data_IF_946650301916
#
_entry.id   IF_946650301916
#
_cell.length_a   1.000
_cell.length_b   1.000
_cell.length_c   1.000
_cell.angle_alpha   90.00
_cell.angle_beta   90.00
_cell.angle_gamma   90.00
#
_symmetry.space_group_name_H-M   'P 1'
#
loop_
_entity.id
_entity.type
_entity.pdbx_description
1 polymer ?
#
# COMPACT_ATOMS: atom_id res chain seq x y z
N UNK A 1 15.48 -23.49 35.38
CA UNK A 1 14.59 -24.21 34.39
C UNK A 1 13.88 -23.21 33.73
N UNK A 2 14.27 -22.50 32.71
CA UNK A 2 13.04 -21.29 32.08
C UNK A 2 13.04 -21.52 30.30
N UNK A 3 12.18 -22.96 30.60
CA UNK A 3 11.71 -22.51 28.69
C UNK A 3 10.56 -21.62 28.58
N UNK A 4 11.36 -20.64 28.08
CA UNK A 4 10.65 -19.92 27.85
C UNK A 4 10.46 -19.10 25.96
N UNK A 5 11.34 -19.86 25.67
CA UNK A 5 11.50 -20.08 24.13
C UNK A 5 10.66 -20.46 23.12
N UNK A 6 10.38 -21.42 23.12
CA UNK A 6 9.23 -22.27 22.25
C UNK A 6 7.97 -21.58 22.34
N UNK A 7 7.43 -21.00 22.88
CA UNK A 7 5.72 -20.75 23.19
C UNK A 7 5.56 -19.36 22.05
N UNK A 8 6.30 -18.42 21.97
CA UNK A 8 5.97 -17.67 21.43
C UNK A 8 6.25 -17.86 19.28
N UNK A 9 6.56 -19.32 19.11
CA UNK A 9 7.05 -19.26 17.86
C UNK A 9 5.55 -20.99 17.24
N UNK A 10 5.24 -21.36 18.38
CA UNK A 10 3.90 -22.67 18.23
C UNK A 10 3.05 -21.67 18.46
N UNK A 11 2.82 -20.51 18.61
CA UNK A 11 1.60 -19.35 18.98
C UNK A 11 1.41 -18.50 17.36
N UNK A 12 2.91 -18.18 16.61
CA UNK A 12 2.34 -17.79 15.48
C UNK A 12 2.15 -18.71 14.20
N UNK A 13 2.58 -19.87 14.83
CA UNK A 13 1.79 -20.63 13.87
C UNK A 13 0.76 -21.25 13.61
N UNK A 14 0.18 -21.68 14.78
CA UNK A 14 -1.15 -21.54 14.74
C UNK A 14 -1.93 -20.63 14.59
N UNK A 15 -1.69 -19.00 14.79
CA UNK A 15 -2.35 -17.98 14.26
C UNK A 15 -2.56 -17.92 12.61
N UNK A 16 -1.08 -18.30 12.24
CA UNK A 16 -1.23 -18.26 10.27
C UNK A 16 -2.06 -19.52 9.86
N UNK A 17 -1.93 -20.68 10.86
CA UNK A 17 -3.05 -21.86 10.45
C UNK A 17 -4.69 -21.50 10.53
N UNK A 18 -4.95 -21.14 11.56
CA UNK A 18 -5.91 -20.80 11.94
C UNK A 18 -6.52 -19.48 11.16
N UNK A 19 -5.68 -18.39 10.27
CA UNK A 19 -6.39 -17.42 9.67
C UNK A 19 -6.18 -18.30 7.71
N UNK A 20 -5.41 -19.62 7.72
CA UNK A 20 -5.47 -19.98 6.55
C UNK A 20 -7.04 -20.80 6.26
N UNK A 21 -7.72 -20.74 7.37
CA UNK A 21 -8.90 -21.67 7.27
C UNK A 21 -9.81 -20.64 6.41
N UNK A 22 -10.17 -20.37 5.59
CA UNK A 22 -11.07 -19.61 4.85
C UNK A 22 -12.48 -20.08 5.08
N UNK A 23 -13.33 -19.65 5.91
CA UNK A 23 -14.31 -20.31 6.08
C UNK A 23 -15.64 -20.17 4.41
N UNK A 24 -15.05 -19.56 3.45
CA UNK A 24 -15.33 -19.45 2.09
C UNK A 24 -14.79 -20.93 1.64
N UNK A 25 -13.90 -21.48 1.64
CA UNK A 25 -13.49 -22.64 1.25
C UNK A 25 -14.18 -23.71 1.51
N UNK A 26 -15.16 -24.00 2.55
CA UNK A 26 -16.13 -24.81 2.40
C UNK A 26 -17.34 -24.57 1.84
N UNK A 27 -17.60 -23.57 1.11
CA UNK A 27 -18.64 -23.79 -0.22
C UNK A 27 -17.97 -23.87 -1.55
N UNK A 28 -16.90 -23.39 -1.81
CA UNK A 28 -16.10 -23.58 -2.77
C UNK A 28 -15.85 -25.16 -2.96
N UNK A 29 -16.06 -25.98 -1.68
CA UNK A 29 -15.47 -27.57 -1.61
C UNK A 29 -16.68 -28.34 -1.59
N UNK A 30 -18.10 -27.53 -1.92
CA UNK A 30 -19.33 -28.39 -2.53
C UNK A 30 -20.06 -28.31 -0.94
N UNK A 31 -19.55 -27.98 -0.03
CA UNK A 31 -20.42 -28.00 1.49
C UNK A 31 -21.75 -27.72 1.09
N UNK A 32 -23.02 -28.65 1.62
CA UNK A 32 -23.95 -28.74 1.08
C UNK A 32 -24.75 -27.16 2.02
N UNK A 33 -25.84 -26.62 1.49
CA UNK A 33 -26.29 -25.11 1.77
C UNK A 33 -27.28 -25.26 3.53
N UNK A 34 -27.99 -27.05 3.59
CA UNK A 34 -28.39 -27.31 4.84
C UNK A 34 -27.32 -27.27 5.99
N UNK A 35 -26.16 -28.07 5.46
CA UNK A 35 -25.11 -28.16 6.38
C UNK A 35 -24.73 -26.44 7.04
N UNK A 36 -24.34 -25.66 5.83
CA UNK A 36 -24.06 -24.28 6.27
C UNK A 36 -24.96 -23.73 7.26
N UNK A 37 -26.02 -23.43 7.28
CA UNK A 37 -27.25 -22.87 8.15
C UNK A 37 -26.45 -23.16 9.66
N UNK A 38 -25.78 -24.18 10.48
CA UNK A 38 -25.46 -25.06 11.34
C UNK A 38 -23.75 -24.22 11.69
N UNK A 39 -23.19 -23.69 10.35
CA UNK A 39 -22.15 -23.80 10.87
C UNK A 39 -21.37 -22.63 11.26
N UNK A 40 -20.71 -22.13 12.37
CA UNK A 40 -20.33 -21.66 13.41
C UNK A 40 -19.47 -20.64 12.69
N UNK A 41 -18.49 -20.85 11.77
CA UNK A 41 -17.35 -20.65 11.57
C UNK A 41 -17.67 -20.27 10.16
N UNK A 42 -18.19 -20.16 9.52
CA UNK A 42 -19.05 -19.49 8.50
C UNK A 42 -19.40 -18.15 8.90
N UNK A 43 -20.29 -18.09 9.89
CA UNK A 43 -21.21 -17.09 10.21
C UNK A 43 -20.29 -15.93 11.20
N UNK A 44 -19.22 -16.56 11.76
CA UNK A 44 -18.65 -15.54 13.19
C UNK A 44 -16.82 -16.46 12.90
N UNK A 45 -16.54 -16.64 11.81
CA UNK A 45 -15.11 -16.58 11.40
C UNK A 45 -14.28 -17.26 12.13
N UNK A 46 -13.04 -16.83 12.08
CA UNK A 46 -12.09 -17.90 13.10
C UNK A 46 -12.14 -17.45 14.41
N UNK A 47 -12.26 -17.96 15.49
CA UNK A 47 -12.16 -17.64 16.96
C UNK A 47 -10.88 -16.97 17.36
N UNK A 48 -10.04 -17.09 16.61
CA UNK A 48 -8.88 -15.77 16.89
C UNK A 48 -8.92 -14.78 16.57
N UNK A 49 -9.76 -14.37 15.50
CA UNK A 49 -10.80 -12.82 15.32
C UNK A 49 -11.81 -12.14 16.21
N UNK A 50 -11.99 -13.24 17.38
CA UNK A 50 -13.91 -13.09 18.26
C UNK A 50 -13.05 -12.37 19.70
N UNK A 51 -11.70 -12.50 19.25
CA UNK A 51 -10.44 -12.11 21.08
C UNK A 51 -10.53 -10.78 20.53
N UNK A 52 -10.67 -9.37 21.50
CA UNK A 52 -9.90 -8.13 21.37
C UNK A 52 -8.70 -7.94 21.74
N UNK A 53 -8.14 -8.95 22.29
CA UNK A 53 -6.67 -9.63 21.72
C UNK A 53 -6.13 -10.43 20.96
N UNK A 54 -5.73 -8.87 20.19
CA UNK A 54 -4.69 -9.00 18.85
C UNK A 54 -3.25 -10.08 19.57
N UNK A 55 -2.85 -11.05 18.95
CA UNK A 55 -1.26 -11.25 19.30
C UNK A 55 -0.55 -10.10 19.11
N UNK A 56 0.85 -10.03 20.29
CA UNK A 56 1.33 -9.46 20.03
C UNK A 56 2.44 -9.77 18.82
N UNK A 57 1.73 -8.77 18.19
CA UNK A 57 2.46 -8.82 16.37
C UNK A 57 4.11 -8.41 16.74
N UNK A 58 5.04 -9.74 17.56
CA UNK A 58 6.56 -9.31 17.27
C UNK A 58 6.44 -8.64 15.80
N UNK A 59 5.94 -7.76 15.52
CA UNK A 59 7.02 -6.80 14.70
C UNK A 59 8.54 -6.80 15.09
N UNK A 60 9.47 -7.63 15.44
CA UNK A 60 10.41 -7.56 15.23
C UNK A 60 10.97 -6.37 14.01
N UNK A 61 10.42 -5.38 13.99
CA UNK A 61 11.04 -4.07 13.40
C UNK A 61 12.60 -3.45 13.92
N UNK A 62 13.21 -4.81 13.75
CA UNK A 62 14.27 -4.68 13.86
C UNK A 62 15.27 -2.83 13.62
N UNK A 63 15.74 -2.64 14.41
CA UNK A 63 15.62 -0.99 14.50
C UNK A 63 16.58 -0.93 12.83
N UNK A 64 16.46 0.18 11.86
CA UNK A 64 16.66 0.05 11.03
C UNK A 64 18.15 -0.34 11.00
N UNK A 65 19.09 -1.08 10.52
CA UNK A 65 20.60 -1.75 10.33
C UNK A 65 21.17 -0.05 10.27
N UNK A 66 22.28 -0.55 10.73
CA UNK A 66 23.01 1.29 10.76
C UNK A 66 23.76 0.99 9.46
N UNK A 67 24.09 -0.16 8.66
CA UNK A 67 24.26 -0.70 7.50
C UNK A 67 23.62 -0.02 6.11
N UNK A 68 22.37 0.05 6.85
CA UNK A 68 21.10 0.97 5.51
C UNK A 68 21.26 2.57 5.62
N UNK A 69 22.06 2.84 6.64
CA UNK A 69 21.82 4.59 6.94
C UNK A 69 22.54 5.38 5.78
N UNK A 70 24.02 4.91 4.75
CA UNK A 70 24.62 5.20 4.28
C UNK A 70 23.46 5.93 3.16
N UNK A 71 22.71 4.69 2.53
CA UNK A 71 21.83 5.18 1.26
C UNK A 71 21.11 6.13 1.27
N UNK A 72 20.57 6.43 2.96
CA UNK A 72 19.79 7.56 3.27
C UNK A 72 20.31 8.89 3.59
N UNK A 73 21.31 8.78 3.94
CA UNK A 73 22.40 10.18 4.30
C UNK A 73 22.95 11.13 2.77
N UNK A 74 22.20 11.04 1.64
CA UNK A 74 22.49 12.53 0.65
C UNK A 74 21.85 13.48 1.22
N UNK A 75 21.31 14.09 2.36
CA UNK A 75 20.56 15.26 2.17
C UNK A 75 21.31 16.35 1.78
N UNK A 76 22.69 16.62 1.58
CA UNK A 76 23.35 17.58 1.17
C UNK A 76 24.24 17.68 -0.11
N UNK A 77 24.30 16.73 -0.79
CA UNK A 77 24.92 16.88 -2.15
C UNK A 77 24.05 17.99 -3.02
N UNK A 78 23.86 18.92 -3.58
CA UNK A 78 23.05 19.52 -4.33
C UNK A 78 23.45 18.90 -6.04
N UNK A 79 23.36 17.68 -5.82
CA UNK A 79 23.60 17.12 -7.57
C UNK A 79 22.62 17.67 -8.16
N UNK A 80 23.39 18.28 -9.31
CA UNK A 80 22.58 18.78 -10.33
C UNK A 80 21.66 18.19 -11.12
N UNK A 81 20.98 17.45 -10.73
CA UNK A 81 20.22 16.30 -11.63
C UNK A 81 19.87 17.15 -13.11
N UNK A 82 20.76 17.07 -13.87
CA UNK A 82 20.58 17.44 -15.40
C UNK A 82 19.62 15.95 -16.16
N UNK A 83 18.20 16.88 -16.18
CA UNK A 83 17.51 16.18 -17.35
C UNK A 83 17.59 16.23 -18.43
N UNK A 84 17.88 15.67 -19.23
CA UNK A 84 17.82 15.34 -20.55
C UNK A 84 16.51 15.53 -21.16
N UNK A 85 15.86 16.46 -21.78
CA UNK A 85 14.71 16.67 -22.28
C UNK A 85 14.77 16.14 -23.75
N UNK A 86 14.23 14.75 -24.27
CA UNK A 86 14.11 13.94 -25.05
C UNK A 86 13.37 14.78 -26.31
N UNK A 87 13.62 16.14 -27.28
CA UNK A 87 13.03 16.74 -27.49
C UNK A 87 11.79 16.19 -28.79
N UNK A 88 11.56 15.12 -29.03
CA UNK A 88 11.22 14.33 -30.11
C UNK A 88 9.61 14.15 -29.57
N UNK A 89 9.39 14.20 -28.21
CA UNK A 89 8.16 13.54 -27.61
C UNK A 89 7.84 14.48 -26.45
N UNK A 90 6.05 14.96 -26.34
CA UNK A 90 6.50 15.70 -25.02
C UNK A 90 6.11 14.84 -24.23
N UNK A 91 6.33 15.59 -23.04
CA UNK A 91 5.76 14.72 -21.85
C UNK A 91 4.29 14.17 -21.62
N UNK A 92 3.61 14.80 -22.35
CA UNK A 92 2.26 14.41 -22.24
C UNK A 92 1.94 13.30 -22.80
N UNK A 93 2.79 13.27 -24.12
CA UNK A 93 2.82 11.73 -25.03
C UNK A 93 3.25 11.26 -24.31
N UNK A 94 4.09 10.76 -23.55
CA UNK A 94 4.53 10.29 -23.01
C UNK A 94 3.87 9.57 -21.58
N UNK A 95 2.85 10.22 -21.13
CA UNK A 95 1.87 10.00 -20.19
C UNK A 95 0.92 9.42 -20.78
N UNK A 96 -0.07 9.88 -21.88
CA UNK A 96 -1.00 9.24 -22.92
C UNK A 96 -0.51 8.01 -22.92
N UNK A 97 0.90 7.79 -23.66
CA UNK A 97 0.97 6.13 -24.08
C UNK A 97 1.62 4.97 -23.25
N UNK A 98 1.17 5.73 -21.76
CA UNK A 98 1.76 5.10 -20.42
C UNK A 98 0.01 4.01 -20.04
N UNK A 99 -0.62 4.41 -20.16
CA UNK A 99 -2.09 3.56 -19.75
C UNK A 99 -3.28 4.16 -21.31
N UNK A 100 -4.31 2.84 -20.84
CA UNK A 100 -5.38 3.23 -21.79
C UNK A 100 -6.74 3.68 -20.98
N UNK A 101 -6.33 3.45 -19.55
CA UNK A 101 -6.86 4.10 -18.48
C UNK A 101 -7.06 5.33 -18.16
N UNK A 102 -8.11 6.14 -18.42
CA UNK A 102 -8.24 8.06 -18.24
C UNK A 102 -7.83 8.59 -16.89
N UNK A 103 -8.68 7.52 -15.70
CA UNK A 103 -8.52 7.85 -14.63
C UNK A 103 -7.27 7.64 -13.93
N UNK A 104 -5.96 6.47 -14.95
CA UNK A 104 -4.44 7.11 -14.30
C UNK A 104 -4.00 7.65 -14.83
N UNK A 105 -3.92 8.26 -16.02
CA UNK A 105 -3.77 9.64 -17.09
C UNK A 105 -3.81 10.44 -15.75
N UNK A 106 -4.96 10.94 -15.47
CA UNK A 106 -5.56 11.57 -14.73
C UNK A 106 -4.62 12.14 -13.25
N UNK A 107 -4.72 10.70 -13.28
CA UNK A 107 -4.00 10.56 -11.24
C UNK A 107 -2.71 10.68 -11.58
N UNK A 108 -1.47 10.79 -12.50
CA UNK A 108 -0.45 11.36 -12.72
C UNK A 108 -0.12 12.25 -13.38
N UNK A 109 -0.98 12.67 -13.88
CA UNK A 109 -1.27 13.99 -14.30
C UNK A 109 -1.16 15.24 -13.01
N UNK A 110 -2.27 14.65 -12.01
CA UNK A 110 -2.62 15.68 -10.68
C UNK A 110 -1.35 15.90 -9.58
N UNK A 111 -0.99 14.37 -9.65
CA UNK A 111 0.70 14.55 -9.27
C UNK A 111 1.78 15.42 -9.64
N UNK A 112 2.04 15.27 -10.79
CA UNK A 112 2.97 16.04 -11.31
C UNK A 112 2.56 17.30 -11.56
N UNK A 113 0.98 18.48 -11.32
CA UNK A 113 0.74 19.49 -11.08
C UNK A 113 1.05 20.08 -9.68
N UNK A 114 0.64 18.52 -8.85
CA UNK A 114 1.14 19.03 -7.21
C UNK A 114 2.64 19.28 -7.13
N UNK A 115 3.58 18.63 -8.02
CA UNK A 115 4.90 18.52 -7.36
C UNK A 115 5.66 19.98 -8.11
N UNK A 116 4.99 20.17 -8.77
CA UNK A 116 5.56 21.58 -9.48
C UNK A 116 5.14 22.77 -8.94
N UNK A 117 3.85 22.68 -8.34
CA UNK A 117 3.06 23.26 -6.88
C UNK A 117 3.87 23.58 -5.62
N UNK A 118 4.60 22.28 -5.49
CA UNK A 118 4.78 22.36 -4.31
C UNK A 118 6.78 22.61 -4.55
N UNK A 119 7.33 22.62 -5.70
CA UNK A 119 8.22 23.42 -6.41
C UNK A 119 8.18 25.06 -5.71
N UNK A 120 7.41 25.41 -6.48
CA UNK A 120 7.29 26.78 -6.35
C UNK A 120 6.96 26.98 -5.51
N UNK A 121 6.39 26.30 -4.04
CA UNK A 121 5.49 27.14 -2.79
C UNK A 121 6.28 26.25 -2.12
N UNK A 122 7.69 26.40 -1.62
CA UNK A 122 8.40 25.45 -0.70
C UNK A 122 7.44 25.63 1.04
N UNK A 123 7.31 26.81 1.00
CA UNK A 123 6.78 27.16 2.47
C UNK A 123 5.56 26.54 2.45
N UNK A 124 4.98 26.40 1.52
CA UNK A 124 3.46 25.63 1.38
C UNK A 124 2.70 24.66 1.07
N UNK A 125 4.04 23.27 1.18
CA UNK A 125 3.83 22.07 0.48
C UNK A 125 2.43 21.46 0.98
N UNK A 126 1.47 20.85 -0.56
CA UNK A 126 0.43 20.25 -0.21
C UNK A 126 1.11 19.09 -0.74
N UNK A 127 0.54 18.19 0.74
CA UNK A 127 0.80 17.28 1.38
C UNK A 127 -0.41 15.84 1.45
N UNK A 128 -0.55 14.63 1.34
CA UNK A 128 -1.84 13.77 1.91
C UNK A 128 -2.33 13.29 0.23
N UNK A 129 -3.86 12.60 0.80
CA UNK A 129 -4.42 12.22 -0.80
C UNK A 129 -4.67 12.88 -1.89
N UNK A 130 -4.80 13.03 -2.43
CA UNK A 130 -5.54 13.40 -4.48
C UNK A 130 -6.91 14.02 -4.11
N UNK A 131 -7.07 15.18 -3.82
CA UNK A 131 -8.56 16.11 -3.53
C UNK A 131 -9.09 16.03 -4.92
N UNK A 132 -10.68 15.96 -5.12
CA UNK A 132 -11.10 16.24 -6.06
C UNK A 132 -10.64 17.23 -7.17
N UNK A 133 -10.52 18.66 -6.33
CA UNK A 133 -10.40 19.90 -6.92
C UNK A 133 -9.09 19.40 -7.76
N UNK A 134 -8.04 18.74 -7.39
CA UNK A 134 -6.69 18.40 -7.90
C UNK A 134 -6.66 17.31 -9.37
N UNK A 135 -7.82 16.53 -9.34
CA UNK A 135 -8.16 15.55 -10.52
C UNK A 135 -9.25 16.54 -11.32
N UNK A 136 -10.02 17.31 -10.45
CA UNK A 136 -10.33 18.23 -11.71
C UNK A 136 -9.45 19.31 -12.82
N UNK A 137 -8.71 19.41 -11.74
CA UNK A 137 -7.27 20.59 -12.33
C UNK A 137 -6.68 20.01 -13.73
N UNK A 138 -6.65 18.66 -13.66
CA UNK A 138 -5.83 17.90 -14.41
C UNK A 138 -6.70 17.22 -15.54
N UNK A 139 -7.68 17.28 -15.86
CA UNK A 139 -8.85 16.71 -16.09
C UNK A 139 -8.96 17.59 -17.25
N UNK A 140 -8.99 19.12 -16.53
CA UNK A 140 -9.54 20.04 -17.38
C UNK A 140 -7.94 20.61 -18.17
N UNK A 141 -6.78 20.05 -17.44
CA UNK A 141 -5.35 19.98 -18.61
C UNK A 141 -5.56 19.07 -19.58
N UNK A 142 -6.02 18.22 -19.33
CA UNK A 142 -6.38 17.15 -20.47
C UNK A 142 -7.43 17.48 -21.91
N UNK A 143 -8.23 17.89 -21.38
CA UNK A 143 -8.96 18.22 -22.53
C UNK A 143 -8.90 19.65 -23.36
N UNK A 144 -7.71 20.22 -22.90
CA UNK A 144 -7.41 21.72 -23.81
C UNK A 144 -6.62 21.47 -24.57
#
# INVERSE_FOLDING_TARGET
MTKCRDSSIETNDLYIRELKSNPSDLLSRGLKDESLLHNEGWWNGPSVLQSDELPEAVCECSNPDEDYLPELKSKNSKDNIVLTLNSNKTLFDYIVNRSNRILTIVRILSFLLRFVSNCRNPESKRKGPLTSEKLSEAEHYLIK
#
